data_IF_344214120441
#
_entry.id   IF_344214120441
#
_cell.length_a   1.000
_cell.length_b   1.000
_cell.length_c   1.000
_cell.angle_alpha   90.00
_cell.angle_beta   90.00
_cell.angle_gamma   90.00
#
_symmetry.space_group_name_H-M   'P 1'
#
loop_
_entity.id
_entity.type
_entity.pdbx_description
1 polymer ?
#
# COMPACT_ATOMS: atom_id res chain seq x y z
N UNK A 1 14.87 47.07 80.10
CA UNK A 1 14.24 45.83 80.57
C UNK A 1 13.22 44.45 79.40
N UNK A 2 13.51 43.65 79.65
CA UNK A 2 12.60 42.81 78.90
C UNK A 2 12.02 42.63 77.81
N UNK A 3 11.97 41.79 76.28
CA UNK A 3 12.24 40.74 76.19
C UNK A 3 12.63 40.63 75.16
N UNK A 4 13.72 39.48 74.44
CA UNK A 4 12.74 38.41 73.44
C UNK A 4 13.67 37.24 72.90
N UNK A 5 13.00 36.07 72.56
CA UNK A 5 13.40 34.87 73.16
C UNK A 5 13.47 34.17 71.83
N UNK A 6 14.29 33.15 71.51
CA UNK A 6 14.23 32.03 70.35
C UNK A 6 14.43 32.68 68.79
N UNK A 7 15.82 31.90 68.21
CA UNK A 7 15.78 30.68 67.75
C UNK A 7 15.02 30.27 67.04
N UNK A 8 15.25 29.89 65.92
CA UNK A 8 14.62 29.09 64.56
C UNK A 8 15.91 29.14 63.23
N UNK A 9 16.29 27.88 62.81
CA UNK A 9 17.08 27.47 62.24
C UNK A 9 17.31 28.57 60.45
N UNK A 10 18.79 28.08 60.46
CA UNK A 10 19.16 28.02 59.21
C UNK A 10 18.76 27.38 58.30
N UNK A 11 18.74 27.60 57.07
CA UNK A 11 18.71 27.04 55.62
C UNK A 11 19.19 27.91 54.42
N UNK A 12 20.25 27.40 54.24
CA UNK A 12 20.70 28.43 53.37
C UNK A 12 20.44 27.74 51.96
N UNK A 13 20.34 28.21 50.73
CA UNK A 13 19.99 27.84 49.23
C UNK A 13 18.84 28.04 48.92
N UNK A 14 18.57 28.77 48.02
CA UNK A 14 19.57 29.45 46.90
C UNK A 14 19.71 28.18 46.06
N UNK A 15 18.72 28.10 45.39
CA UNK A 15 19.50 27.25 43.57
C UNK A 15 17.95 27.19 43.12
N UNK A 16 17.08 28.33 42.57
CA UNK A 16 16.27 27.91 41.38
C UNK A 16 17.17 27.32 40.18
N UNK A 17 17.06 26.10 40.29
CA UNK A 17 18.11 25.40 39.45
C UNK A 17 16.85 25.43 37.72
N UNK A 18 16.80 26.04 36.92
CA UNK A 18 15.61 24.97 36.04
C UNK A 18 16.05 23.37 35.53
N UNK A 19 15.11 22.56 36.28
CA UNK A 19 15.45 21.00 35.93
C UNK A 19 13.82 20.43 35.79
N UNK A 20 13.88 19.88 35.13
CA UNK A 20 12.71 18.62 34.86
C UNK A 20 11.12 18.70 35.43
N UNK A 21 10.39 19.53 34.33
CA UNK A 21 9.06 18.64 34.01
C UNK A 21 9.08 17.60 34.27
N UNK A 22 8.06 17.15 35.54
CA UNK A 22 7.28 15.78 35.86
C UNK A 22 6.06 16.08 35.59
N UNK A 23 5.51 16.85 34.15
CA UNK A 23 4.01 16.31 33.62
C UNK A 23 3.50 15.46 33.86
N UNK A 24 2.91 14.42 34.78
CA UNK A 24 2.23 13.52 34.62
C UNK A 24 0.89 13.23 33.55
N UNK A 25 1.33 13.42 32.29
CA UNK A 25 0.62 12.53 31.45
C UNK A 25 0.71 11.47 31.36
N UNK A 26 -0.21 10.80 32.56
CA UNK A 26 -1.17 9.30 32.19
C UNK A 26 -1.79 9.78 30.71
N UNK A 27 -1.53 8.52 29.92
CA UNK A 27 -2.18 8.22 29.12
C UNK A 27 -1.84 8.53 26.97
N UNK A 28 -0.82 8.53 27.09
CA UNK A 28 -0.67 7.84 25.56
C UNK A 28 0.28 6.81 25.07
N UNK A 29 -0.11 5.67 25.63
CA UNK A 29 0.67 4.56 25.10
C UNK A 29 0.50 4.44 23.72
N UNK A 30 1.93 5.04 22.97
CA UNK A 30 1.92 4.97 21.47
C UNK A 30 2.10 3.89 21.24
N UNK A 31 1.46 2.35 21.33
CA UNK A 31 0.78 1.62 20.95
C UNK A 31 1.68 2.03 18.73
N UNK A 32 2.86 0.96 18.95
CA UNK A 32 3.31 1.45 18.14
C UNK A 32 2.85 1.33 16.59
N UNK A 33 2.22 2.37 15.80
CA UNK A 33 1.30 2.37 14.94
C UNK A 33 2.02 1.66 13.25
N UNK A 34 1.71 0.71 13.22
CA UNK A 34 2.49 0.20 12.02
C UNK A 34 2.09 0.80 10.77
N UNK A 35 2.55 1.91 10.66
CA UNK A 35 2.79 3.08 9.72
C UNK A 35 3.19 1.90 8.08
N UNK A 36 3.64 0.68 8.13
CA UNK A 36 4.11 -0.09 7.19
C UNK A 36 2.83 -0.95 6.40
N UNK A 37 1.63 -1.07 7.24
CA UNK A 37 0.30 -2.05 6.58
C UNK A 37 -0.70 -1.26 5.79
N UNK A 38 -0.97 -0.10 5.31
CA UNK A 38 -1.56 0.36 5.24
C UNK A 38 -1.86 1.05 3.75
N UNK A 39 -1.68 0.70 2.69
CA UNK A 39 -0.99 1.08 1.56
C UNK A 39 -2.34 1.23 0.75
N UNK A 40 -3.34 0.78 1.27
CA UNK A 40 -4.99 0.51 0.39
C UNK A 40 -4.85 0.25 -0.57
N UNK A 41 -5.56 0.25 -2.03
CA UNK A 41 -5.64 0.02 -3.31
C UNK A 41 -5.82 -1.12 -3.45
N UNK A 42 -5.91 -1.34 -5.06
CA UNK A 42 -6.75 -2.67 -5.49
C UNK A 42 -5.36 -3.48 -6.35
N UNK A 43 -5.25 -4.86 -5.96
CA UNK A 43 -3.71 -5.49 -7.02
C UNK A 43 -5.00 -6.63 -7.72
N UNK A 44 -4.32 -5.93 -8.80
CA UNK A 44 -4.67 -7.33 -9.92
C UNK A 44 -3.36 -8.26 -10.02
N UNK A 45 -3.36 -9.40 -10.24
CA UNK A 45 -2.40 -10.64 -10.92
C UNK A 45 -2.58 -10.87 -11.79
N UNK A 46 -1.69 -11.38 -13.23
CA UNK A 46 -2.15 -11.71 -14.22
C UNK A 46 -1.22 -13.09 -14.50
N UNK A 47 -1.17 -14.12 -14.91
CA UNK A 47 -0.46 -15.59 -14.58
C UNK A 47 -0.83 -16.09 -15.90
N UNK A 48 -0.08 -17.06 -16.06
CA UNK A 48 -0.67 -17.97 -17.44
C UNK A 48 -1.20 -19.65 -17.00
N UNK A 49 -1.88 -19.31 -15.69
CA UNK A 49 -2.48 -20.27 -14.79
C UNK A 49 -1.48 -21.31 -14.60
N UNK A 50 -1.80 -22.43 -15.00
CA UNK A 50 -0.99 -23.72 -15.03
C UNK A 50 -0.04 -24.15 -16.14
N UNK A 51 -0.09 -23.05 -17.05
CA UNK A 51 1.44 -22.82 -17.48
C UNK A 51 2.30 -21.33 -17.42
N UNK A 52 3.30 -21.87 -17.56
CA UNK A 52 4.73 -20.64 -17.64
C UNK A 52 4.36 -19.42 -18.64
N UNK A 53 4.52 -18.26 -18.86
CA UNK A 53 5.15 -17.07 -19.42
C UNK A 53 6.42 -17.53 -19.70
N UNK A 54 6.51 -17.50 -20.96
CA UNK A 54 7.96 -18.12 -21.39
C UNK A 54 7.54 -17.56 -23.42
N UNK A 55 8.79 -16.96 -23.47
CA UNK A 55 9.26 -16.58 -25.27
C UNK A 55 7.73 -15.60 -25.22
N UNK A 56 7.44 -14.38 -24.71
CA UNK A 56 5.57 -14.08 -24.52
C UNK A 56 5.77 -12.54 -24.40
N UNK A 57 5.38 -11.73 -24.85
CA UNK A 57 5.03 -10.64 -25.41
C UNK A 57 3.77 -9.86 -24.69
N UNK A 58 3.34 -9.43 -23.86
CA UNK A 58 2.19 -9.12 -22.78
C UNK A 58 1.98 -7.28 -23.32
N UNK A 59 0.65 -7.14 -24.01
CA UNK A 59 0.42 -5.57 -23.73
C UNK A 59 -0.82 -5.64 -22.73
N UNK A 60 -0.46 -4.80 -21.64
CA UNK A 60 -1.86 -4.95 -20.60
C UNK A 60 -2.29 -3.11 -20.71
N UNK A 61 -3.94 -3.19 -20.57
CA UNK A 61 -4.23 -2.02 -20.55
C UNK A 61 -4.97 -2.12 -19.31
N UNK A 62 -4.87 -1.39 -18.47
CA UNK A 62 -6.15 -1.12 -17.58
C UNK A 62 -6.43 0.58 -17.51
N UNK A 63 -7.64 0.09 -17.28
CA UNK A 63 -8.67 1.15 -17.63
C UNK A 63 -9.26 1.53 -15.78
N UNK A 64 -8.93 2.67 -15.16
CA UNK A 64 -8.88 2.80 -14.06
C UNK A 64 -9.88 3.96 -13.57
N UNK A 65 -11.07 3.93 -13.46
CA UNK A 65 -11.66 5.13 -13.16
C UNK A 65 -11.93 6.14 -14.32
N UNK A 66 -11.85 5.91 -15.60
CA UNK A 66 -11.27 6.40 -16.19
C UNK A 66 -10.07 6.83 -16.98
N UNK A 67 -9.03 6.75 -15.77
CA UNK A 67 -7.50 7.02 -16.56
C UNK A 67 -7.22 6.07 -17.11
N UNK A 68 -6.02 5.69 -18.21
CA UNK A 68 -5.53 4.76 -19.13
C UNK A 68 -4.55 4.41 -18.70
N UNK A 69 -4.11 3.71 -18.86
CA UNK A 69 -2.67 2.87 -17.81
C UNK A 69 -2.37 1.77 -18.89
N UNK A 70 -1.13 1.73 -19.57
CA UNK A 70 -0.45 0.98 -20.55
C UNK A 70 1.17 0.54 -20.26
N UNK A 71 1.30 -0.81 -19.98
CA UNK A 71 2.40 -1.74 -20.25
C UNK A 71 2.49 -2.98 -20.76
N UNK A 72 3.98 -2.63 -21.16
CA UNK A 72 4.73 -3.70 -22.50
C UNK A 72 5.29 -4.76 -21.38
N UNK A 73 5.04 -6.22 -20.80
CA UNK A 73 5.51 -6.99 -20.33
C UNK A 73 6.37 -7.87 -21.17
N UNK A 74 7.84 -8.34 -21.46
CA UNK A 74 8.25 -9.45 -21.75
C UNK A 74 8.91 -10.52 -21.27
N UNK A 75 8.53 -12.16 -21.36
CA UNK A 75 9.25 -13.20 -20.69
C UNK A 75 10.14 -13.96 -21.70
N UNK A 76 11.04 -13.77 -20.76
CA UNK A 76 12.34 -15.01 -22.00
C UNK A 76 11.80 -16.69 -21.29
N UNK A 77 12.75 -16.56 -22.04
CA UNK A 77 12.75 -18.62 -22.60
C UNK A 77 12.64 -19.47 -21.18
N UNK A 78 12.91 -18.81 -19.98
CA UNK A 78 13.44 -19.40 -18.59
C UNK A 78 11.71 -18.39 -17.58
N UNK A 79 11.15 -17.82 -18.35
CA UNK A 79 9.99 -17.19 -17.35
C UNK A 79 10.43 -15.57 -16.51
N UNK A 80 11.78 -15.50 -17.15
CA UNK A 80 12.04 -14.47 -16.57
C UNK A 80 11.36 -12.76 -17.10
N UNK A 81 10.58 -12.62 -16.08
CA UNK A 81 10.21 -11.38 -16.97
C UNK A 81 10.29 -9.83 -17.01
N UNK A 82 10.34 -8.97 -17.81
CA UNK A 82 10.22 -7.28 -17.38
C UNK A 82 9.56 -7.00 -17.89
N UNK A 83 8.59 -6.21 -17.44
CA UNK A 83 7.76 -5.25 -17.95
C UNK A 83 9.25 -3.67 -17.83
N UNK A 84 8.53 -3.12 -18.94
CA UNK A 84 9.24 -1.71 -19.28
C UNK A 84 9.12 -1.06 -18.64
N UNK A 85 9.82 0.54 -18.57
CA UNK A 85 9.81 1.32 -16.96
C UNK A 85 8.38 2.45 -17.66
N UNK A 86 7.25 1.85 -17.89
CA UNK A 86 6.15 2.50 -17.83
C UNK A 86 5.67 2.54 -16.32
N UNK A 87 6.72 3.09 -16.05
CA UNK A 87 5.80 3.72 -14.87
C UNK A 87 5.03 4.61 -14.96
N UNK A 88 3.93 4.36 -14.37
CA UNK A 88 3.13 4.91 -14.21
C UNK A 88 2.97 6.38 -13.88
N UNK A 89 2.73 7.00 -14.40
CA UNK A 89 2.35 8.82 -14.30
C UNK A 89 0.87 8.73 -13.04
N UNK A 90 1.16 9.29 -12.34
CA UNK A 90 -0.43 9.87 -11.91
C UNK A 90 -1.24 10.39 -13.36
N UNK A 91 -2.13 9.60 -13.97
CA UNK A 91 -3.03 10.12 -14.43
C UNK A 91 -3.87 11.17 -14.35
N UNK A 92 -3.71 12.64 -14.64
CA UNK A 92 -3.98 13.54 -13.80
C UNK A 92 -4.91 13.75 -13.63
N UNK A 93 -6.02 13.36 -14.60
CA UNK A 93 -7.81 12.99 -14.69
C UNK A 93 -8.14 12.16 -13.90
N UNK A 94 -7.43 10.66 -13.80
CA UNK A 94 -8.11 9.79 -12.77
C UNK A 94 -7.83 10.12 -11.38
N UNK A 95 -6.36 10.96 -11.05
CA UNK A 95 -6.05 11.38 -9.28
C UNK A 95 -6.17 9.42 -9.39
N UNK A 96 -5.26 8.35 -10.19
CA UNK A 96 -5.39 7.30 -9.83
C UNK A 96 -3.98 6.72 -9.81
N UNK A 97 -2.79 6.64 -8.95
CA UNK A 97 -1.46 6.33 -9.23
C UNK A 97 -1.36 4.97 -9.19
N UNK A 98 -0.49 4.13 -9.98
CA UNK A 98 -0.25 2.53 -10.06
C UNK A 98 0.98 2.03 -10.41
N UNK A 99 1.10 0.68 -10.14
CA UNK A 99 2.46 -0.08 -9.83
C UNK A 99 2.51 -0.58 -10.41
N UNK A 100 3.77 -0.89 -11.40
CA UNK A 100 3.53 -3.12 -11.71
C UNK A 100 4.55 -3.55 -11.23
N UNK A 101 4.66 -4.45 -10.80
CA UNK A 101 5.84 -5.51 -10.29
C UNK A 101 5.85 -7.09 -11.11
N UNK A 102 6.59 -7.65 -11.45
CA UNK A 102 6.59 -8.74 -12.03
C UNK A 102 6.99 -9.92 -10.87
N UNK A 103 6.28 -10.58 -10.35
CA UNK A 103 6.90 -11.52 -9.34
C UNK A 103 7.02 -13.06 -10.26
N UNK A 104 8.18 -13.51 -9.79
CA UNK A 104 8.74 -15.02 -9.95
C UNK A 104 7.97 -15.85 -9.29
N UNK A 105 7.78 -17.05 -9.26
CA UNK A 105 6.80 -17.84 -8.60
C UNK A 105 7.71 -17.82 -7.15
N UNK A 106 9.18 -17.64 -7.26
CA UNK A 106 9.96 -18.48 -6.66
C UNK A 106 9.70 -17.79 -4.78
N UNK A 107 8.82 -16.63 -4.89
CA UNK A 107 9.17 -15.74 -3.87
C UNK A 107 7.68 -15.51 -3.14
N UNK A 108 6.55 -16.69 -3.17
CA UNK A 108 5.28 -16.92 -2.75
C UNK A 108 4.49 -18.63 -2.42
N UNK A 109 5.33 -19.38 -2.77
CA UNK A 109 5.22 -21.24 -2.63
C UNK A 109 4.40 -21.12 -4.25
N UNK A 110 4.65 -22.73 -4.86
CA UNK A 110 4.78 -23.19 -6.13
C UNK A 110 3.54 -22.55 -7.44
N UNK A 111 3.99 -21.21 -7.43
CA UNK A 111 2.96 -21.34 -8.93
C UNK A 111 3.63 -21.51 -10.04
N UNK A 112 3.46 -22.40 -10.70
CA UNK A 112 3.61 -22.75 -12.03
C UNK A 112 3.90 -21.41 -13.14
N UNK A 113 5.23 -20.94 -12.91
CA UNK A 113 5.67 -19.61 -13.85
C UNK A 113 5.45 -18.15 -13.40
N UNK A 114 5.99 -16.89 -13.98
CA UNK A 114 6.16 -15.36 -13.37
C UNK A 114 4.75 -14.87 -13.37
N UNK A 115 4.48 -14.25 -12.80
CA UNK A 115 2.90 -12.90 -12.62
C UNK A 115 3.14 -12.05 -12.88
N UNK A 116 2.24 -10.96 -13.54
CA UNK A 116 2.66 -9.66 -13.27
C UNK A 116 1.50 -9.24 -12.57
N UNK A 117 2.04 -8.13 -10.86
CA UNK A 117 0.99 -7.90 -10.43
C UNK A 117 1.10 -5.98 -10.71
N UNK A 118 -0.12 -5.65 -10.98
CA UNK A 118 -0.68 -4.51 -11.37
C UNK A 118 -1.21 -4.09 -9.38
N UNK A 119 -0.78 -2.95 -9.17
CA UNK A 119 -1.43 -2.03 -8.23
C UNK A 119 -1.78 -1.28 -8.45
N UNK A 120 -2.77 -0.38 -7.71
CA UNK A 120 -3.60 0.63 -8.20
C UNK A 120 -4.07 1.13 -6.92
N UNK A 121 -3.32 2.45 -6.52
CA UNK A 121 -3.09 3.30 -5.43
C UNK A 121 -4.33 4.59 -5.74
N UNK A 122 -5.09 4.68 -5.27
CA UNK A 122 -6.15 5.86 -5.55
C UNK A 122 -5.71 6.77 -4.52
N UNK A 123 -5.45 8.10 -5.67
CA UNK A 123 -5.16 9.17 -4.96
C UNK A 123 -5.52 9.82 -3.73
N UNK A 124 -5.31 9.58 -2.35
CA UNK A 124 -6.16 9.45 -0.99
C UNK A 124 -6.91 10.90 -0.89
N UNK A 125 -8.31 11.10 -0.80
CA UNK A 125 -8.96 11.94 -0.54
C UNK A 125 -8.61 11.94 1.20
N UNK A 126 -7.69 12.69 1.65
CA UNK A 126 -6.82 12.79 2.99
C UNK A 126 -8.71 13.69 3.59
N UNK A 127 -9.09 13.39 4.61
CA UNK A 127 -9.49 14.21 5.90
C UNK A 127 -9.58 13.41 7.05
N UNK A 128 -9.08 14.09 7.96
CA UNK A 128 -8.59 14.12 9.18
C UNK A 128 -9.44 12.81 10.08
N UNK A 129 -9.08 11.82 9.84
CA UNK A 129 -9.03 10.84 10.95
C UNK A 129 -8.95 9.11 10.40
N UNK A 130 -9.52 8.58 9.40
CA UNK A 130 -9.43 7.00 8.51
C UNK A 130 -10.20 7.43 7.12
N UNK A 131 -9.16 7.16 6.15
CA UNK A 131 -9.50 7.24 4.84
C UNK A 131 -8.58 6.55 3.60
N UNK A 132 -8.96 5.45 3.53
CA UNK A 132 -8.32 5.45 1.99
C UNK A 132 -8.68 4.21 1.16
N UNK A 133 -8.99 4.62 -0.04
CA UNK A 133 -9.64 3.84 -0.96
C UNK A 133 -8.52 3.88 -2.35
N UNK A 134 -8.41 2.44 -2.78
CA UNK A 134 -8.41 2.58 -3.95
C UNK A 134 -9.18 2.29 -5.20
N UNK A 135 -9.30 1.97 -6.54
CA UNK A 135 -10.21 2.97 -7.68
C UNK A 135 -11.60 2.05 -7.50
N UNK A 136 -13.06 2.51 -7.65
CA UNK A 136 -14.09 2.10 -7.55
C UNK A 136 -14.62 1.20 -8.77
N UNK A 137 -13.75 1.19 -10.16
CA UNK A 137 -13.90 0.12 -11.46
C UNK A 137 -12.45 0.21 -11.92
N UNK A 138 -11.67 -1.19 -12.38
CA UNK A 138 -10.81 -1.41 -13.29
C UNK A 138 -11.62 -2.53 -14.19
N UNK A 139 -11.00 -1.30 -15.71
CA UNK A 139 -11.14 -2.79 -16.46
C UNK A 139 -9.63 -2.75 -16.92
N UNK A 140 -9.32 -4.22 -16.98
CA UNK A 140 -7.94 -4.79 -18.16
C UNK A 140 -8.63 -5.77 -19.20
N UNK A 141 -7.57 -5.13 -20.13
CA UNK A 141 -7.14 -5.83 -21.56
C UNK A 141 -5.69 -6.29 -21.48
N UNK A 142 -5.76 -7.70 -22.23
CA UNK A 142 -4.25 -8.11 -22.33
C UNK A 142 -4.00 -9.14 -23.57
N UNK A 143 -3.26 -8.11 -24.13
CA UNK A 143 -2.79 -8.48 -25.06
C UNK A 143 -1.68 -9.33 -25.17
N UNK A 144 -1.63 -10.95 -26.09
CA UNK A 144 -0.76 -11.33 -26.45
C UNK A 144 -0.45 -11.42 -27.48
N UNK A 145 1.06 -11.36 -28.22
CA UNK A 145 1.30 -11.08 -29.66
C UNK A 145 0.54 -10.26 -30.69
N UNK A 146 -0.13 -9.48 -30.48
CA UNK A 146 -0.93 -8.81 -31.08
C UNK A 146 -2.78 -9.82 -31.22
N UNK A 147 -2.63 -10.41 -30.06
CA UNK A 147 -4.26 -10.51 -30.01
C UNK A 147 -4.92 -11.02 -28.55
N UNK A 148 -5.64 -10.06 -27.92
CA UNK A 148 -6.74 -10.04 -26.96
C UNK A 148 -6.50 -11.07 -26.65
N UNK A 149 -5.81 -11.72 -25.22
CA UNK A 149 -6.27 -12.77 -24.79
C UNK A 149 -7.03 -12.71 -23.49
N UNK A 150 -7.06 -11.36 -22.61
CA UNK A 150 -8.39 -11.43 -21.18
C UNK A 150 -8.82 -10.12 -21.50
N UNK A 151 -10.36 -9.97 -21.40
CA UNK A 151 -10.73 -8.77 -20.52
C UNK A 151 -11.42 -9.08 -19.33
N UNK A 152 -11.06 -8.48 -18.73
CA UNK A 152 -11.98 -8.23 -17.45
C UNK A 152 -12.19 -6.97 -17.02
N UNK A 153 -13.48 -7.14 -15.85
CA UNK A 153 -13.60 -5.87 -14.98
C UNK A 153 -14.36 -6.35 -13.72
N UNK A 154 -13.55 -5.41 -12.99
CA UNK A 154 -13.68 -5.22 -11.51
C UNK A 154 -13.94 -4.22 -10.94
N UNK A 155 -15.35 -4.54 -9.80
CA UNK A 155 -15.67 -3.76 -8.84
C UNK A 155 -14.94 -3.69 -7.61
N UNK A 156 -13.98 -3.44 -7.03
CA UNK A 156 -13.52 -3.90 -5.79
C UNK A 156 -14.14 -3.50 -4.72
N UNK A 157 -14.56 -4.56 -3.81
CA UNK A 157 -15.40 -4.62 -2.80
C UNK A 157 -13.95 -4.48 -1.55
N UNK A 158 -13.89 -3.22 -0.78
CA UNK A 158 -12.99 -2.90 0.53
C UNK A 158 -13.61 -3.22 1.51
N UNK A 159 -12.87 -4.01 2.40
CA UNK A 159 -12.72 -4.39 3.78
C UNK A 159 -11.95 -3.58 4.54
N UNK A 160 -12.53 -2.60 5.60
CA UNK A 160 -12.20 -1.37 6.95
C UNK A 160 -11.62 -2.52 8.04
N UNK A 161 -10.68 -2.04 8.55
CA UNK A 161 -10.43 -2.93 9.75
C UNK A 161 -9.07 -1.99 10.69
N UNK A 162 -9.81 -1.68 11.55
CA UNK A 162 -8.89 -0.98 12.50
C UNK A 162 -8.12 -1.92 13.39
N UNK A 163 -7.97 -3.26 12.86
CA UNK A 163 -6.79 -4.25 13.34
C UNK A 163 -5.28 -3.89 12.41
N UNK A 164 -5.67 -3.85 11.32
CA UNK A 164 -4.48 -4.36 10.78
C UNK A 164 -3.31 -2.54 10.98
N UNK A 165 -3.57 -1.64 11.76
CA UNK A 165 -2.59 -0.88 11.34
C UNK A 165 -2.51 -0.73 13.14
N UNK A 166 -2.81 -1.61 13.85
CA UNK A 166 -3.42 -1.34 15.58
C UNK A 166 -4.16 -0.69 16.39
N UNK A 167 -4.91 -1.29 16.91
CA UNK A 167 -5.61 -0.57 17.64
C UNK A 167 -5.64 1.12 18.13
N UNK A 168 -6.07 1.31 17.71
CA UNK A 168 -6.42 3.23 17.46
C UNK A 168 -5.19 4.10 16.89
N UNK A 169 -4.92 2.85 15.77
CA UNK A 169 -4.15 3.73 14.72
C UNK A 169 -4.78 3.87 13.66
N UNK A 170 -6.09 4.42 13.67
CA UNK A 170 -7.48 4.61 12.30
C UNK A 170 -7.35 3.42 11.41
N UNK A 171 -8.23 3.35 10.64
CA UNK A 171 -8.61 2.49 9.68
C UNK A 171 -8.19 2.10 8.33
N UNK A 172 -7.92 0.56 8.19
CA UNK A 172 -7.15 0.50 6.65
C UNK A 172 -8.52 -0.17 6.00
N UNK A 173 -8.50 0.21 4.72
CA UNK A 173 -9.13 -0.24 3.81
C UNK A 173 -8.70 -1.17 2.73
N UNK A 174 -8.79 -2.22 2.40
CA UNK A 174 -8.11 -3.39 1.65
C UNK A 174 -9.12 -3.95 1.31
N UNK A 175 -9.36 -3.76 -0.31
CA UNK A 175 -9.41 -4.80 -1.28
C UNK A 175 -8.95 -6.33 -1.38
N UNK A 176 -9.71 -7.22 -1.84
CA UNK A 176 -9.07 -8.62 -2.03
C UNK A 176 -8.38 -8.49 -3.11
N UNK A 177 -7.34 -9.53 -2.94
CA UNK A 177 -6.55 -9.18 -4.61
C UNK A 177 -7.21 -10.34 -5.38
N UNK A 178 -7.54 -9.78 -7.09
CA UNK A 178 -8.22 -10.24 -7.98
C UNK A 178 -7.45 -11.11 -9.24
N UNK A 179 -7.42 -11.99 -9.91
CA UNK A 179 -6.75 -13.14 -10.27
C UNK A 179 -7.07 -13.02 -11.79
N UNK A 180 -5.88 -12.73 -13.24
CA UNK A 180 -6.56 -13.31 -14.37
C UNK A 180 -5.98 -14.41 -14.83
N UNK A 181 -6.01 -15.34 -15.13
CA UNK A 181 -5.69 -16.80 -15.94
C UNK A 181 -5.96 -16.65 -17.38
N UNK A 182 -4.41 -16.21 -18.04
CA UNK A 182 -3.97 -16.13 -19.45
C UNK A 182 -4.61 -17.47 -19.79
N UNK A 183 -5.46 -17.88 -21.04
CA UNK A 183 -5.63 -18.91 -22.06
C UNK A 183 -3.93 -19.50 -22.21
N UNK A 184 -3.84 -20.78 -22.55
CA UNK A 184 -2.97 -21.39 -23.18
C UNK A 184 -2.21 -20.74 -24.38
N UNK A 185 -1.20 -20.54 -24.98
CA UNK A 185 -0.85 -20.23 -26.54
C UNK A 185 -1.47 -20.91 -27.87
#
# INVERSE_FOLDING_TARGET
MKTSTRAGLLTLALLCAPAATLSTTTGCLVGECSLVGCIGGFTVSVDGGDQPLVSTLLHIVAIVDGGRFEVDCSFDDTGNGTCGDGSFGSEPDSGVDADVSVALADEFEPAVGAAVHLHFEGSSRTRFGADQFGPDQVELEVTRDGMVVANASFTPEYTVSEDFNGKGCGDCSQASPEQVHLPPP
#
